data_IF_063736868041
#
_entry.id   IF_063736868041
#
_cell.length_a   1.000
_cell.length_b   1.000
_cell.length_c   1.000
_cell.angle_alpha   90.00
_cell.angle_beta   90.00
_cell.angle_gamma   90.00
#
_symmetry.space_group_name_H-M   'P 1'
#
loop_
_entity.id
_entity.type
_entity.pdbx_description
1 polymer ?
#
# COMPACT_ATOMS: atom_id res chain seq x y z
N UNK A 1 29.86 -10.61 9.99
CA UNK A 1 28.95 -10.07 9.25
C UNK A 1 28.52 -9.05 9.41
N UNK A 2 28.63 -8.08 8.07
CA UNK A 2 28.90 -6.89 8.00
C UNK A 2 27.82 -5.93 8.16
N UNK A 3 28.00 -4.87 9.12
CA UNK A 3 26.40 -4.41 9.44
C UNK A 3 25.79 -3.42 8.24
N UNK A 4 26.19 -3.57 7.16
CA UNK A 4 25.88 -3.04 5.50
C UNK A 4 25.27 -4.00 4.95
N UNK A 5 25.39 -5.27 4.95
CA UNK A 5 24.47 -6.62 4.55
C UNK A 5 23.71 -6.69 5.21
N UNK A 6 22.96 -6.22 6.19
CA UNK A 6 22.20 -6.19 7.25
C UNK A 6 21.19 -5.31 7.27
N UNK A 7 21.65 -4.38 6.47
CA UNK A 7 20.90 -2.81 6.34
C UNK A 7 20.20 -2.52 4.86
N UNK A 8 21.44 -3.54 4.14
CA UNK A 8 20.97 -3.57 2.82
C UNK A 8 19.89 -4.43 2.40
N UNK A 9 19.77 -5.65 3.36
CA UNK A 9 18.57 -6.78 3.32
C UNK A 9 17.31 -6.26 3.84
N UNK A 10 17.29 -5.18 5.13
CA UNK A 10 15.91 -4.70 5.66
C UNK A 10 15.56 -3.60 4.67
N UNK A 11 16.21 -2.91 4.12
CA UNK A 11 15.44 -1.68 3.23
C UNK A 11 15.00 -2.60 1.61
N UNK A 12 15.57 -3.99 1.40
CA UNK A 12 15.52 -4.65 0.52
C UNK A 12 13.83 -5.54 0.27
N UNK A 13 13.68 -5.79 1.91
CA UNK A 13 12.38 -6.14 2.71
C UNK A 13 11.15 -5.08 2.27
N UNK A 14 11.51 -3.82 3.17
CA UNK A 14 10.78 -2.96 3.54
C UNK A 14 10.27 -2.66 2.10
N UNK A 15 11.04 -2.56 1.12
CA UNK A 15 10.61 -2.29 -0.18
C UNK A 15 9.31 -3.08 -1.38
N UNK A 16 9.24 -4.26 -0.78
CA UNK A 16 8.71 -5.39 -1.16
C UNK A 16 7.32 -5.58 -1.00
N UNK A 17 6.31 -5.13 -1.85
CA UNK A 17 4.66 -5.06 -1.37
C UNK A 17 4.29 -6.00 -0.30
N UNK A 18 5.01 -7.91 -0.86
CA UNK A 18 4.54 -8.85 -0.17
C UNK A 18 4.74 -8.49 1.08
N UNK A 19 5.70 -8.12 2.05
CA UNK A 19 5.91 -7.71 3.28
C UNK A 19 5.03 -6.85 3.99
N UNK A 20 4.78 -5.59 2.76
CA UNK A 20 3.85 -4.98 3.57
C UNK A 20 2.50 -5.55 3.93
N UNK A 21 2.35 -6.03 2.59
CA UNK A 21 0.91 -6.89 3.06
C UNK A 21 0.55 -7.72 4.38
N UNK A 22 1.73 -8.02 4.50
CA UNK A 22 1.80 -9.15 5.63
C UNK A 22 1.98 -8.43 6.64
N UNK A 23 2.38 -7.14 6.92
CA UNK A 23 2.76 -6.57 8.21
C UNK A 23 1.06 -5.93 8.11
N UNK A 24 0.07 -5.39 6.69
CA UNK A 24 -1.05 -4.80 7.16
C UNK A 24 -1.76 -5.83 8.05
N UNK A 25 -1.46 -6.77 7.38
CA UNK A 25 -2.93 -8.13 7.83
C UNK A 25 -2.19 -9.01 9.02
N UNK A 26 -1.16 -8.68 9.34
CA UNK A 26 -0.61 -8.82 11.02
C UNK A 26 -1.07 -7.51 12.16
N UNK A 27 -1.53 -6.35 11.43
CA UNK A 27 -1.97 -5.45 12.14
C UNK A 27 -3.21 -5.51 12.02
N UNK A 28 -3.81 -5.92 11.25
CA UNK A 28 -5.42 -6.18 11.10
C UNK A 28 -5.89 -7.36 12.06
N UNK A 29 -4.83 -8.03 12.25
CA UNK A 29 -5.07 -9.66 13.13
C UNK A 29 -5.40 -9.11 14.68
N UNK A 30 -4.02 -8.14 15.10
CA UNK A 30 -3.85 -8.08 16.15
C UNK A 30 -4.62 -6.95 16.81
N UNK A 31 -4.96 -5.88 15.83
CA UNK A 31 -6.17 -5.08 16.83
C UNK A 31 -7.95 -5.64 16.54
N UNK A 32 -8.07 -6.57 15.61
CA UNK A 32 -9.19 -7.01 15.99
C UNK A 32 -9.37 -8.21 17.30
N UNK A 33 -8.23 -8.58 17.14
CA UNK A 33 -8.18 -9.96 18.53
C UNK A 33 -8.09 -9.13 19.68
N UNK A 34 -7.29 -8.67 19.96
CA UNK A 34 -6.70 -7.12 21.05
C UNK A 34 -8.49 -6.77 21.17
N UNK A 35 -9.36 -5.99 20.49
CA UNK A 35 -10.75 -5.52 20.88
C UNK A 35 -11.72 -6.70 21.53
N UNK A 36 -11.57 -7.90 20.80
CA UNK A 36 -12.00 -8.94 20.97
C UNK A 36 -12.27 -9.48 22.07
N UNK A 37 -10.86 -9.82 23.03
CA UNK A 37 -9.74 -9.88 23.52
C UNK A 37 -10.81 -8.58 25.37
N UNK A 38 -10.42 -7.58 24.90
CA UNK A 38 -11.17 -6.07 25.56
C UNK A 38 -12.78 -6.63 25.75
N UNK A 39 -13.34 -6.75 25.03
CA UNK A 39 -14.85 -7.30 25.29
C UNK A 39 -15.06 -8.32 26.23
N UNK A 40 -14.16 -9.47 26.01
CA UNK A 40 -14.20 -10.69 26.97
C UNK A 40 -14.45 -9.99 28.10
N UNK A 41 -13.09 -9.27 28.68
CA UNK A 41 -12.75 -8.62 30.03
C UNK A 41 -14.52 -7.68 30.29
N UNK A 42 -15.20 -7.16 29.46
CA UNK A 42 -16.14 -6.76 29.07
C UNK A 42 -15.70 -4.60 29.90
N UNK A 43 -14.38 -4.29 29.61
CA UNK A 43 -14.30 -3.08 29.64
C UNK A 43 -15.31 -2.02 28.60
N UNK A 44 -14.44 -3.08 27.06
CA UNK A 44 -15.04 -2.23 25.78
C UNK A 44 -16.32 -3.52 25.27
N UNK A 45 -17.14 -2.30 24.93
CA UNK A 45 -18.40 -3.04 23.94
C UNK A 45 -18.19 -2.80 22.22
N UNK A 46 -17.80 -3.77 21.70
CA UNK A 46 -17.26 -3.81 20.43
C UNK A 46 -18.67 -3.64 19.63
N UNK A 47 -18.34 -2.51 18.76
CA UNK A 47 -19.66 -2.28 17.75
C UNK A 47 -19.59 -3.68 16.25
N UNK A 48 -20.27 -3.72 15.89
CA UNK A 48 -20.50 -5.08 15.00
C UNK A 48 -19.97 -4.83 13.64
N UNK A 49 -19.83 -3.60 13.23
CA UNK A 49 -19.33 -3.26 12.32
C UNK A 49 -17.81 -2.94 12.43
N UNK A 50 -17.20 -3.21 13.66
CA UNK A 50 -15.65 -2.49 13.98
C UNK A 50 -14.71 -3.04 12.79
N UNK A 51 -14.85 -4.57 12.80
CA UNK A 51 -14.00 -5.05 11.80
C UNK A 51 -13.75 -4.63 10.68
N UNK A 52 -14.73 -4.18 10.00
CA UNK A 52 -15.00 -3.69 8.79
C UNK A 52 -13.98 -2.22 8.72
N UNK A 53 -14.48 -1.45 9.64
CA UNK A 53 -13.78 0.22 9.83
C UNK A 53 -12.59 -0.48 9.89
N UNK A 54 -11.82 -1.06 10.72
CA UNK A 54 -10.06 -1.63 10.92
C UNK A 54 -9.94 -1.90 9.34
N UNK A 55 -10.16 -3.10 8.82
CA UNK A 55 -10.00 -3.91 6.92
C UNK A 55 -9.89 -2.29 6.59
N UNK A 56 -10.88 -1.29 6.73
CA UNK A 56 -10.68 -0.42 5.61
C UNK A 56 -9.57 0.46 5.51
N UNK A 57 -9.49 0.86 6.88
CA UNK A 57 -8.69 1.83 7.39
C UNK A 57 -6.88 1.13 7.06
N UNK A 58 -6.54 0.20 7.42
CA UNK A 58 -5.48 -0.58 6.61
C UNK A 58 -5.42 -0.80 5.41
N UNK A 59 -6.06 -1.03 4.86
CA UNK A 59 -6.40 -0.97 3.30
C UNK A 59 -5.91 0.31 2.65
N UNK A 60 -6.58 1.22 2.95
CA UNK A 60 -6.20 2.87 3.38
C UNK A 60 -4.96 3.01 3.44
N UNK A 61 -4.14 2.26 4.27
CA UNK A 61 -3.10 2.82 4.98
C UNK A 61 -2.01 2.41 3.97
N UNK A 62 -2.00 0.91 3.50
CA UNK A 62 -1.41 0.02 2.77
C UNK A 62 -1.14 0.64 1.32
N UNK A 63 -2.57 1.47 0.58
CA UNK A 63 -2.38 1.89 -0.24
C UNK A 63 -1.83 3.56 -0.66
N UNK A 64 -2.06 3.94 0.83
CA UNK A 64 -0.53 5.13 0.95
C UNK A 64 0.55 4.58 1.01
N UNK A 65 0.84 3.94 1.63
CA UNK A 65 2.68 3.78 1.60
C UNK A 65 3.07 3.00 0.60
N UNK A 66 2.30 1.98 -0.05
CA UNK A 66 2.63 1.04 -1.61
C UNK A 66 2.82 2.40 -2.21
N UNK A 67 1.78 3.36 -2.86
CA UNK A 67 2.10 4.27 -3.59
C UNK A 67 3.11 4.99 -3.32
N UNK A 68 3.04 5.48 -2.31
CA UNK A 68 4.71 6.42 -2.26
C UNK A 68 6.15 5.17 -2.32
N UNK A 69 6.05 4.25 -1.65
CA UNK A 69 7.53 3.41 -1.88
C UNK A 69 7.39 3.21 -3.52
N UNK A 70 6.56 3.49 -4.28
CA UNK A 70 6.28 2.83 -5.81
C UNK A 70 7.55 3.73 -6.46
N UNK A 71 6.98 5.35 -5.87
CA UNK A 71 7.86 6.29 -6.43
C UNK A 71 9.66 6.33 -6.41
N UNK A 72 10.16 5.23 -5.21
CA UNK A 72 11.61 4.97 -5.09
C UNK A 72 12.30 3.36 -6.04
N UNK A 73 11.01 2.90 -6.36
CA UNK A 73 11.10 1.44 -6.56
C UNK A 73 12.12 1.12 -8.52
N UNK A 74 12.86 0.99 -8.42
CA UNK A 74 13.71 0.26 -9.40
C UNK A 74 13.25 0.33 -10.87
N UNK A 75 12.09 -0.55 -10.52
CA UNK A 75 11.99 -1.39 -11.69
C UNK A 75 10.10 -1.00 -11.53
N UNK A 76 9.32 0.09 -12.03
CA UNK A 76 8.06 0.40 -11.80
C UNK A 76 6.77 -0.25 -12.28
N UNK A 77 7.02 -1.06 -13.37
CA UNK A 77 5.78 -1.60 -14.26
C UNK A 77 5.86 -3.21 -13.08
N UNK A 78 7.27 -3.82 -13.17
CA UNK A 78 7.40 -5.24 -11.98
C UNK A 78 6.79 -4.78 -10.65
N UNK A 79 7.35 -3.62 -9.85
CA UNK A 79 6.45 -3.27 -8.68
C UNK A 79 5.05 -3.45 -9.07
N UNK A 80 4.46 -2.51 -9.68
CA UNK A 80 3.15 -2.25 -10.18
C UNK A 80 1.99 -3.50 -9.77
N UNK A 81 2.38 -4.44 -10.70
CA UNK A 81 1.81 -5.49 -11.02
C UNK A 81 1.94 -6.65 -9.78
N UNK A 82 3.03 -6.21 -9.16
CA UNK A 82 2.78 -7.17 -7.11
C UNK A 82 1.98 -6.42 -6.27
N UNK A 83 2.23 -5.01 -6.63
CA UNK A 83 1.67 -4.11 -5.35
C UNK A 83 0.04 -4.30 -5.83
N UNK A 84 -0.71 -4.42 -6.91
CA UNK A 84 -1.98 -4.55 -6.97
C UNK A 84 -2.46 -5.86 -6.59
N UNK A 85 -1.48 -7.02 -6.77
CA UNK A 85 -2.01 -8.41 -6.70
C UNK A 85 -1.82 -9.09 -5.23
N UNK A 86 -1.01 -7.71 -4.58
CA UNK A 86 -0.98 -7.92 -2.99
C UNK A 86 -1.92 -7.32 -2.41
N UNK A 87 -2.33 -5.77 -2.76
CA UNK A 87 -3.55 -5.07 -2.32
C UNK A 87 -4.76 -6.14 -2.50
N UNK A 88 -5.08 -6.64 -3.87
CA UNK A 88 -6.53 -7.15 -3.73
C UNK A 88 -6.21 -8.63 -2.92
N UNK A 89 -4.97 -9.34 -2.87
CA UNK A 89 -4.99 -10.06 -1.80
C UNK A 89 -5.49 -9.79 -0.47
N UNK A 90 -4.99 -8.75 -0.14
CA UNK A 90 -4.68 -8.24 1.21
C UNK A 90 -6.24 -7.49 1.29
N UNK A 91 -7.16 -7.30 0.28
CA UNK A 91 -8.62 -6.78 0.95
C UNK A 91 -9.45 -8.16 0.98
N UNK A 92 -9.07 -8.97 -0.32
CA UNK A 92 -9.96 -10.39 -0.25
C UNK A 92 -10.10 -11.22 1.56
N UNK A 93 -8.72 -11.17 2.16
CA UNK A 93 -8.46 -11.93 3.23
C UNK A 93 -9.09 -10.76 4.66
N UNK A 94 -8.75 -9.53 4.51
CA UNK A 94 -9.17 -8.32 5.79
C UNK A 94 -10.93 -8.67 5.40
N UNK A 95 -11.45 -8.57 4.60
CA UNK A 95 -13.03 -8.26 4.58
C UNK A 95 -13.43 -9.93 4.53
N UNK A 96 -12.82 -10.95 4.10
CA UNK A 96 -12.90 -12.51 4.77
C UNK A 96 -13.11 -12.56 6.57
N UNK A 97 -12.15 -11.51 6.97
CA UNK A 97 -11.60 -11.93 8.19
C UNK A 97 -12.79 -10.86 8.68
N UNK A 98 -13.27 -9.83 8.39
CA UNK A 98 -13.70 -8.66 9.27
C UNK A 98 -15.63 -9.89 9.20
N UNK A 99 -16.04 -10.27 8.01
CA UNK A 99 -17.03 -11.20 7.84
C UNK A 99 -17.17 -12.33 9.11
N UNK A 100 -15.75 -12.75 9.21
CA UNK A 100 -16.03 -14.00 10.22
C UNK A 100 -16.26 -13.33 11.56
N UNK A 101 -15.89 -12.25 11.61
CA UNK A 101 -15.13 -11.74 13.48
C UNK A 101 -16.60 -10.89 13.55
N UNK A 102 -17.22 -10.27 12.94
CA UNK A 102 -18.18 -9.40 12.80
C UNK A 102 -19.61 -10.43 12.81
N UNK A 103 -19.70 -11.68 11.88
CA UNK A 103 -20.63 -12.21 11.41
C UNK A 103 -21.78 -11.79 10.66
N UNK A 104 -21.48 -10.76 10.21
CA UNK A 104 -22.10 -9.75 9.39
C UNK A 104 -21.75 -10.16 7.73
N UNK A 105 -22.63 -10.31 6.85
CA UNK A 105 -22.28 -10.33 5.45
C UNK A 105 -21.65 -8.50 4.84
N UNK A 106 -20.99 -8.85 3.87
CA UNK A 106 -20.34 -7.62 3.27
C UNK A 106 -21.56 -6.79 3.04
N UNK A 107 -22.48 -7.34 2.13
CA UNK A 107 -23.76 -6.75 2.00
C UNK A 107 -24.72 -6.01 2.95
N UNK A 108 -24.76 -6.63 4.15
CA UNK A 108 -24.77 -5.75 5.70
C UNK A 108 -24.72 -4.79 6.34
N UNK A 109 -22.85 -4.74 5.95
CA UNK A 109 -22.12 -3.98 6.27
C UNK A 109 -22.53 -2.54 6.06
N UNK A 110 -23.60 -2.08 5.42
CA UNK A 110 -24.10 -0.68 5.20
C UNK A 110 -22.87 0.02 4.39
N UNK A 111 -22.21 0.96 4.57
CA UNK A 111 -21.30 1.97 3.71
C UNK A 111 -20.30 1.38 3.64
N UNK A 112 -19.72 0.41 4.25
CA UNK A 112 -18.50 -0.36 4.23
C UNK A 112 -18.26 -0.88 3.14
N UNK A 113 -19.32 -1.46 2.27
CA UNK A 113 -18.94 -1.98 1.04
C UNK A 113 -18.71 -0.66 0.23
N UNK A 114 -19.20 0.39 0.13
CA UNK A 114 -18.83 1.83 -1.01
C UNK A 114 -17.39 1.91 -0.73
N UNK A 115 -17.22 2.08 0.61
CA UNK A 115 -15.97 2.23 0.93
C UNK A 115 -14.59 1.95 0.09
N UNK A 116 -14.94 0.16 0.55
CA UNK A 116 -14.10 -0.39 -0.08
C UNK A 116 -14.06 -0.32 -1.79
N UNK A 117 -14.87 -0.36 -2.31
CA UNK A 117 -14.78 0.05 -3.79
C UNK A 117 -14.15 1.15 -3.93
N UNK A 118 -14.36 2.46 -3.19
CA UNK A 118 -13.54 3.71 -3.32
C UNK A 118 -12.27 3.42 -3.04
N UNK A 119 -11.81 2.68 -2.05
CA UNK A 119 -10.71 2.75 -1.49
C UNK A 119 -9.61 1.84 -2.93
N UNK A 120 -10.13 1.17 -3.47
CA UNK A 120 -9.60 0.03 -4.63
C UNK A 120 -9.12 0.98 -5.48
N UNK A 121 -10.82 1.46 -5.93
CA UNK A 121 -10.72 2.48 -7.27
C UNK A 121 -9.53 3.60 -6.99
N UNK A 122 -9.56 4.23 -5.86
CA UNK A 122 -8.51 5.82 -5.20
C UNK A 122 -7.33 4.63 -5.42
N UNK A 123 -6.69 3.67 -5.23
CA UNK A 123 -5.71 2.88 -5.11
C UNK A 123 -5.04 3.02 -6.49
N UNK A 124 -6.08 2.60 -7.30
CA UNK A 124 -5.64 1.68 -8.69
C UNK A 124 -5.33 3.60 -9.43
N UNK A 125 -6.07 4.76 -9.07
CA UNK A 125 -5.72 6.18 -9.95
C UNK A 125 -4.66 6.45 -8.73
N UNK A 126 -4.44 6.43 -8.00
CA UNK A 126 -3.40 6.86 -7.69
C UNK A 126 -1.82 6.27 -8.02
N UNK A 127 -2.01 4.95 -8.09
CA UNK A 127 -0.97 4.40 -8.44
C UNK A 127 -0.82 4.82 -10.08
N UNK A 128 -1.54 4.70 -10.97
CA UNK A 128 -1.24 5.62 -12.47
C UNK A 128 -0.90 7.01 -12.33
N UNK A 129 -1.14 7.79 -11.18
CA UNK A 129 -1.08 9.22 -11.31
C UNK A 129 0.57 8.98 -10.92
N UNK A 130 1.41 8.83 -9.89
CA UNK A 130 2.67 8.01 -9.83
C UNK A 130 3.28 7.80 -10.54
N UNK A 131 2.65 6.85 -11.28
CA UNK A 131 3.36 6.49 -12.80
C UNK A 131 3.26 7.61 -13.85
N UNK A 132 2.56 8.10 -14.33
CA UNK A 132 2.29 9.37 -14.79
C UNK A 132 3.52 10.05 -14.57
N UNK A 133 3.40 10.93 -13.37
CA UNK A 133 4.69 11.72 -12.62
C UNK A 133 6.10 11.70 -13.15
N UNK A 134 6.55 10.11 -12.62
CA UNK A 134 7.51 9.16 -13.12
C UNK A 134 8.01 10.11 -14.66
N UNK A 135 6.82 9.37 -15.75
CA UNK A 135 7.46 9.19 -16.83
C UNK A 135 7.34 10.84 -17.33
N UNK A 136 6.78 11.82 -16.76
CA UNK A 136 7.21 13.01 -17.04
C UNK A 136 8.87 13.71 -16.37
N UNK A 137 8.92 13.04 -15.34
CA UNK A 137 10.13 13.76 -14.88
C UNK A 137 11.63 12.70 -15.72
N UNK A 138 10.75 11.85 -15.89
CA UNK A 138 12.61 10.90 -16.54
C UNK A 138 12.47 11.93 -18.37
N UNK A 139 11.59 12.21 -19.08
CA UNK A 139 11.26 12.95 -20.05
C UNK A 139 12.27 14.05 -20.09
N UNK A 140 11.66 15.10 -18.90
CA UNK A 140 12.38 15.67 -18.76
C UNK A 140 13.80 15.79 -18.37
N UNK A 141 14.29 14.90 -17.77
CA UNK A 141 15.52 14.74 -17.43
C UNK A 141 16.36 13.81 -18.87
N UNK A 142 15.39 13.55 -19.54
CA UNK A 142 16.34 13.11 -20.75
C UNK A 142 16.63 14.38 -21.83
N UNK A 143 15.49 15.67 -21.70
CA UNK A 143 15.71 16.85 -22.59
C UNK A 143 17.16 17.45 -21.88
N UNK A 144 17.18 17.58 -20.71
CA UNK A 144 18.72 18.67 -20.10
C UNK A 144 20.01 17.86 -20.67
N UNK A 145 19.96 16.63 -20.95
CA UNK A 145 21.22 15.62 -21.44
C UNK A 145 21.19 16.05 -23.24
N UNK A 146 19.92 16.32 -24.02
CA UNK A 146 20.44 16.48 -25.17
C UNK A 146 20.50 17.71 -25.75
N UNK A 147 20.59 18.97 -24.50
CA UNK A 147 21.20 20.37 -24.91
C UNK A 147 22.46 20.14 -25.69
N UNK A 148 22.82 20.64 -26.79
CA UNK A 148 23.89 20.36 -27.25
C UNK A 148 25.25 21.60 -26.93
N UNK A 149 26.16 20.60 -25.99
CA UNK A 149 27.29 21.40 -25.28
C UNK A 149 27.49 22.46 -26.69
N UNK A 150 27.63 23.86 -26.42
CA UNK A 150 27.74 24.56 -27.37
C UNK A 150 29.40 24.69 -27.25
N UNK A 151 30.29 24.57 -28.12
CA UNK A 151 31.63 24.08 -28.31
C UNK A 151 32.08 25.35 -28.07
N UNK A 152 32.30 25.86 -27.04
CA UNK A 152 33.46 27.13 -26.72
C UNK A 152 34.48 26.99 -27.93
N UNK A 153 34.43 27.65 -29.10
CA UNK A 153 35.46 28.15 -30.15
C UNK A 153 36.38 28.53 -29.21
N UNK A 154 37.50 27.83 -28.99
CA UNK A 154 38.91 28.79 -28.80
C UNK A 154 39.00 29.51 -29.84
N UNK A 155 38.89 30.53 -29.78
CA UNK A 155 39.73 31.66 -30.37
C UNK A 155 41.29 31.57 -30.00
N UNK A 156 42.13 31.11 -30.84
CA UNK A 156 43.46 31.31 -30.67
C UNK A 156 43.84 32.96 -31.37
#
# INVERSE_FOLDING_TARGET
MDMNEVKNSSWTNIVNPIFQALIALGANLLINLGVLALQWTGLVVMEERFPYLTAASLLLCFAMFNAVISLTAPNPLVYWGRSIYCFLGLAFVSVSLASLLSGLRLSEAGSYWWILIVVTFGYLVFLALVNTIRNIVNFAQREEWNQPRFRQSKKK
#
